data_IF_951441896674
#
_entry.id   IF_951441896674
#
_cell.length_a   1.000
_cell.length_b   1.000
_cell.length_c   1.000
_cell.angle_alpha   90.00
_cell.angle_beta   90.00
_cell.angle_gamma   90.00
#
_symmetry.space_group_name_H-M   'P 1'
#
loop_
_entity.id
_entity.type
_entity.pdbx_description
1 polymer ?
#
# COMPACT_ATOMS: atom_id res chain seq x y z
N UNK A 1 59.35 8.59 0.47
CA UNK A 1 58.23 8.98 0.29
C UNK A 1 57.81 8.71 -1.35
N UNK A 2 57.07 7.99 -0.88
CA UNK A 2 56.13 7.20 -2.33
C UNK A 2 54.77 7.73 -2.59
N UNK A 3 54.10 8.76 -3.21
CA UNK A 3 52.39 9.03 -3.33
C UNK A 3 51.58 8.24 -3.62
N UNK A 4 52.01 6.97 -4.10
CA UNK A 4 50.98 5.97 -4.38
C UNK A 4 50.34 5.29 -3.72
N UNK A 5 50.53 4.80 -2.40
CA UNK A 5 49.90 3.98 -1.22
C UNK A 5 47.85 5.20 -0.81
N UNK A 6 48.22 6.71 -1.16
CA UNK A 6 47.26 7.20 -0.80
C UNK A 6 46.16 7.02 -1.44
N UNK A 7 46.34 7.00 -3.04
CA UNK A 7 44.88 7.01 -4.20
C UNK A 7 44.26 5.52 -4.04
N UNK A 8 44.62 4.55 -3.26
CA UNK A 8 44.52 3.06 -3.35
C UNK A 8 43.26 3.35 -2.18
N UNK A 9 43.80 3.75 -1.65
CA UNK A 9 42.63 4.00 -0.18
C UNK A 9 41.28 4.87 -0.60
N UNK A 10 41.24 5.83 -1.02
CA UNK A 10 40.42 6.95 -1.29
C UNK A 10 39.38 6.09 -2.47
N UNK A 11 39.57 5.05 -3.31
CA UNK A 11 38.93 4.72 -4.23
C UNK A 11 38.33 3.82 -3.75
N UNK A 12 38.26 2.61 -2.71
CA UNK A 12 38.22 1.65 -1.82
C UNK A 12 37.21 2.10 -0.99
N UNK A 13 37.22 3.54 -0.81
CA UNK A 13 36.00 4.36 0.76
C UNK A 13 35.28 4.52 -0.29
N UNK A 14 35.62 5.35 -1.59
CA UNK A 14 34.24 5.56 -2.72
C UNK A 14 33.28 4.25 -2.92
N UNK A 15 34.04 3.06 -2.57
CA UNK A 15 33.16 2.16 -3.48
C UNK A 15 32.34 1.39 -2.23
N UNK A 16 32.89 1.63 -1.22
CA UNK A 16 32.29 1.51 -0.05
C UNK A 16 31.41 2.19 0.77
N UNK A 17 31.40 2.89 0.64
CA UNK A 17 30.33 4.32 0.80
C UNK A 17 29.18 4.59 -0.77
N UNK A 18 29.13 3.10 -1.08
CA UNK A 18 27.48 3.20 -1.49
C UNK A 18 26.90 4.52 -1.57
N UNK A 19 25.99 5.66 -2.03
CA UNK A 19 25.95 6.57 -1.69
C UNK A 19 24.56 6.88 -0.46
N UNK A 20 25.14 6.88 0.24
CA UNK A 20 24.42 7.14 1.28
C UNK A 20 22.86 7.11 0.93
N UNK A 21 21.86 6.08 1.34
CA UNK A 21 20.53 5.82 0.36
C UNK A 21 19.95 6.76 1.59
N UNK A 22 20.03 8.24 1.30
CA UNK A 22 19.23 9.20 1.82
C UNK A 22 17.76 8.89 0.85
N UNK A 23 16.89 8.16 1.09
CA UNK A 23 15.66 7.86 0.27
C UNK A 23 15.19 9.15 -0.08
N UNK A 24 15.08 9.46 -1.05
CA UNK A 24 14.42 10.22 -1.91
C UNK A 24 13.28 11.02 -1.06
N UNK A 25 12.92 12.05 -0.65
CA UNK A 25 11.72 12.40 0.21
C UNK A 25 10.47 12.32 -0.49
N UNK A 26 10.63 11.80 -1.44
CA UNK A 26 9.18 12.47 -2.77
C UNK A 26 9.09 10.87 -2.91
N UNK A 27 9.89 9.63 -2.43
CA UNK A 27 9.67 8.09 -2.56
C UNK A 27 8.96 7.96 -0.92
N UNK A 28 10.00 8.37 0.03
CA UNK A 28 9.45 8.06 1.46
C UNK A 28 7.41 9.03 1.39
N UNK A 29 7.64 9.85 0.98
CA UNK A 29 6.32 10.80 0.62
C UNK A 29 4.91 9.51 0.19
N UNK A 30 5.36 9.25 -0.89
CA UNK A 30 4.79 8.14 -1.75
C UNK A 30 4.04 7.08 -1.30
N UNK A 31 5.56 6.01 0.00
CA UNK A 31 5.50 4.75 0.66
C UNK A 31 4.02 5.27 1.43
N UNK A 32 4.60 6.24 2.78
CA UNK A 32 3.75 6.70 3.27
C UNK A 32 1.98 7.22 3.66
N UNK A 33 1.97 7.29 1.92
CA UNK A 33 0.76 7.33 1.23
C UNK A 33 0.05 6.39 0.86
N UNK A 34 1.04 5.49 0.25
CA UNK A 34 0.40 3.75 -0.03
C UNK A 34 -0.23 3.30 1.36
N UNK A 35 0.65 3.63 2.48
CA UNK A 35 0.42 2.97 3.74
C UNK A 35 -0.89 3.48 4.20
N UNK A 36 -1.02 4.78 4.01
CA UNK A 36 -2.64 5.73 4.42
C UNK A 36 -3.66 5.16 4.00
N UNK A 37 -3.57 4.65 2.75
CA UNK A 37 -4.91 3.87 1.84
C UNK A 37 -4.82 2.82 2.23
N UNK A 38 -3.99 1.91 2.69
CA UNK A 38 -3.86 0.88 3.22
C UNK A 38 -4.82 0.65 5.20
N UNK A 39 -4.51 1.69 5.49
CA UNK A 39 -5.41 2.01 6.80
C UNK A 39 -6.82 2.45 6.20
N UNK A 40 -7.00 2.82 5.80
CA UNK A 40 -8.27 3.74 5.29
C UNK A 40 -9.13 2.55 4.79
N UNK A 41 -8.83 1.73 4.36
CA UNK A 41 -9.31 0.95 3.69
C UNK A 41 -9.91 -0.33 5.32
N UNK A 42 -8.65 -0.97 5.70
CA UNK A 42 -8.86 -0.86 7.27
C UNK A 42 -10.03 -0.27 8.25
N UNK A 43 -10.20 0.85 8.17
CA UNK A 43 -11.21 1.93 8.88
C UNK A 43 -12.73 1.59 8.02
N UNK A 44 -12.25 1.40 6.36
CA UNK A 44 -13.75 0.90 5.62
C UNK A 44 -14.35 -0.27 6.17
N UNK A 45 -13.34 -1.51 6.51
CA UNK A 45 -14.11 -2.97 7.13
C UNK A 45 -14.99 -2.63 8.22
N UNK A 46 -13.92 -1.62 9.32
CA UNK A 46 -14.45 -1.00 10.53
C UNK A 46 -16.21 -0.67 10.62
N UNK A 47 -16.17 0.45 9.81
CA UNK A 47 -17.43 1.35 9.63
C UNK A 47 -18.31 0.85 8.52
N UNK A 48 -18.37 -0.05 7.84
CA UNK A 48 -19.56 -0.40 6.46
C UNK A 48 -19.49 -1.83 6.66
N UNK A 49 -18.69 -2.54 7.19
CA UNK A 49 -19.42 -4.32 7.38
C UNK A 49 -20.08 -4.36 8.58
N UNK A 50 -20.67 -5.31 8.55
CA UNK A 50 -21.54 -5.75 9.84
C UNK A 50 -20.04 -6.35 10.94
N UNK A 51 -20.88 -5.96 12.00
CA UNK A 51 -19.96 -6.09 12.92
C UNK A 51 -20.36 -7.69 13.65
N UNK A 52 -19.65 -9.03 12.71
CA UNK A 52 -19.51 -10.37 13.35
C UNK A 52 -18.33 -10.35 12.56
N UNK A 53 -18.22 -11.63 13.39
CA UNK A 53 -16.92 -12.81 13.10
C UNK A 53 -16.42 -12.47 11.67
N UNK A 54 -17.79 -13.32 11.04
CA UNK A 54 -17.70 -13.39 10.09
C UNK A 54 -16.96 -12.20 8.65
N UNK A 55 -17.84 -11.40 8.91
CA UNK A 55 -17.99 -10.00 7.71
C UNK A 55 -16.09 -9.33 8.02
N UNK A 56 -15.87 -9.58 9.21
CA UNK A 56 -14.70 -8.60 9.53
C UNK A 56 -13.73 -9.75 9.16
N UNK A 57 -13.84 -10.79 8.93
CA UNK A 57 -12.86 -11.53 8.54
C UNK A 57 -12.83 -11.75 7.07
N UNK A 58 -13.91 -11.70 6.11
CA UNK A 58 -13.98 -11.41 4.82
C UNK A 58 -13.51 -10.40 5.10
N UNK A 59 -13.58 -9.17 5.15
CA UNK A 59 -12.98 -7.86 4.99
C UNK A 59 -11.78 -7.92 4.76
N UNK A 60 -11.07 -8.40 5.93
CA UNK A 60 -9.63 -8.30 6.39
C UNK A 60 -8.46 -9.19 5.63
N UNK A 61 -9.40 -10.35 5.33
CA UNK A 61 -8.64 -10.96 4.02
C UNK A 61 -8.85 -9.68 2.93
N UNK A 62 -9.48 -9.11 2.40
CA UNK A 62 -9.25 -8.45 1.38
C UNK A 62 -7.95 -7.12 1.74
N UNK A 63 -8.38 -6.49 2.92
CA UNK A 63 -7.22 -5.69 3.50
C UNK A 63 -5.48 -6.34 3.46
N UNK A 64 -5.55 -7.56 4.07
CA UNK A 64 -4.15 -8.26 3.69
C UNK A 64 -3.87 -8.64 2.41
N UNK A 65 -5.12 -9.24 1.45
CA UNK A 65 -4.34 -8.68 0.04
C UNK A 65 -4.08 -7.43 -0.71
N UNK A 66 -4.88 -6.68 -0.21
CA UNK A 66 -4.51 -5.28 -0.98
C UNK A 66 -2.61 -4.64 -0.14
N UNK A 67 -2.44 -5.36 1.11
CA UNK A 67 -1.10 -4.94 1.25
C UNK A 67 -0.05 -5.91 1.29
N UNK A 68 -0.18 -6.92 0.31
CA UNK A 68 0.21 -7.85 -0.51
C UNK A 68 1.14 -7.49 -1.95
N UNK A 69 -0.41 -6.93 -2.54
CA UNK A 69 -0.42 -6.08 -3.54
C UNK A 69 0.81 -5.16 -3.42
N UNK A 70 0.18 -4.02 -2.52
CA UNK A 70 1.02 -2.80 -1.61
C UNK A 70 2.76 -3.18 -2.14
N UNK A 71 3.18 -4.33 -1.11
CA UNK A 71 4.38 -4.54 -1.17
C UNK A 71 4.74 -4.63 -2.58
N UNK A 72 4.67 -4.98 -3.21
CA UNK A 72 4.88 -5.14 -5.03
C UNK A 72 5.19 -3.44 -5.49
N UNK A 73 3.98 -2.59 -5.36
CA UNK A 73 3.81 -1.81 -5.59
C UNK A 73 5.06 -0.53 -5.41
N UNK A 74 5.10 -1.13 -3.51
CA UNK A 74 6.27 -0.20 -3.10
C UNK A 74 7.77 -0.74 -3.28
N UNK A 75 7.98 -2.30 -3.43
CA UNK A 75 9.33 -2.80 -3.64
C UNK A 75 9.65 -1.92 -5.68
N UNK A 76 8.58 -1.94 -6.59
CA UNK A 76 8.98 -1.51 -7.95
C UNK A 76 9.18 0.06 -7.62
N UNK A 77 9.08 0.96 -6.68
CA UNK A 77 9.10 2.17 -6.27
C UNK A 77 10.17 2.53 -6.13
N UNK A 78 10.91 1.45 -5.34
CA UNK A 78 12.19 1.55 -4.68
C UNK A 78 13.09 1.60 -5.52
N UNK A 79 12.89 0.55 -6.16
CA UNK A 79 13.69 0.15 -7.78
C UNK A 79 13.56 1.46 -9.12
N UNK A 80 12.24 1.41 -9.46
CA UNK A 80 12.44 2.26 -10.54
C UNK A 80 12.01 4.00 -10.19
N UNK A 81 11.92 4.34 -9.50
CA UNK A 81 11.97 5.76 -8.67
C UNK A 81 10.41 6.39 -9.47
N UNK A 82 9.58 5.74 -9.83
CA UNK A 82 8.67 6.62 -10.90
C UNK A 82 7.04 6.37 -9.87
N UNK A 83 7.25 7.67 -9.25
CA UNK A 83 6.06 7.78 -8.63
C UNK A 83 5.11 8.10 -9.38
N UNK A 84 4.88 7.90 -10.46
CA UNK A 84 2.91 7.97 -11.06
C UNK A 84 3.01 6.88 -11.59
N UNK A 85 4.32 5.99 -11.45
CA UNK A 85 3.33 4.34 -11.98
C UNK A 85 3.22 3.80 -10.43
N UNK A 86 4.24 4.29 -9.43
CA UNK A 86 3.47 3.83 -8.20
C UNK A 86 2.23 4.18 -7.53
N UNK A 87 1.57 5.08 -8.24
CA UNK A 87 0.33 5.73 -7.77
C UNK A 87 -0.58 5.27 -8.57
N UNK A 88 -0.31 4.84 -9.78
CA UNK A 88 -1.07 4.19 -10.53
C UNK A 88 -1.58 2.59 -10.05
N UNK A 89 -0.54 1.80 -9.88
CA UNK A 89 -0.43 0.82 -8.88
C UNK A 89 -1.05 0.68 -7.55
N UNK A 90 -0.95 1.83 -6.87
CA UNK A 90 -1.90 1.35 -5.87
C UNK A 90 -3.50 1.82 -6.08
N UNK A 91 -3.38 3.13 -7.08
CA UNK A 91 -5.15 2.90 -6.84
C UNK A 91 -5.74 1.94 -7.62
N UNK A 92 -4.79 1.30 -8.53
CA UNK A 92 -5.67 -0.03 -9.42
C UNK A 92 -5.84 -1.34 -8.11
N UNK A 93 -5.22 -0.85 -7.32
CA UNK A 93 -5.17 -2.05 -6.03
C UNK A 93 -6.35 -1.51 -5.03
N UNK A 94 -6.19 -0.45 -5.10
CA UNK A 94 -7.48 0.10 -3.96
C UNK A 94 -8.59 0.28 -4.58
N UNK A 95 -9.19 0.79 -6.15
CA UNK A 95 -10.19 0.16 -6.46
C UNK A 95 -10.66 -1.29 -6.43
N UNK A 96 -9.81 -2.38 -6.75
CA UNK A 96 -10.12 -3.88 -6.62
C UNK A 96 -10.65 -4.07 -5.34
N UNK A 97 -9.59 -3.73 -4.17
CA UNK A 97 -10.16 -3.49 -3.12
C UNK A 97 -11.41 -3.29 -2.87
N UNK A 98 -12.14 -1.53 -2.98
CA UNK A 98 -13.21 -1.44 -2.64
C UNK A 98 -14.03 -1.86 -3.21
N UNK A 99 -14.15 -1.92 -4.40
CA UNK A 99 -14.94 -3.06 -5.17
C UNK A 99 -15.58 -4.70 -4.90
N UNK A 100 -14.27 -5.19 -3.89
CA UNK A 100 -14.47 -6.41 -3.22
C UNK A 100 -15.54 -6.27 -1.99
N UNK A 101 -15.04 -5.31 -1.13
CA UNK A 101 -15.64 -4.41 0.15
C UNK A 101 -17.38 -4.49 -0.32
N UNK A 102 -17.49 -3.35 -1.54
CA UNK A 102 -19.00 -3.65 -1.75
C UNK A 102 -20.04 -5.03 -1.86
N UNK A 103 -19.24 -5.81 -2.29
CA UNK A 103 -19.00 -6.91 -2.51
C UNK A 103 -19.43 -7.55 -1.40
N UNK A 104 -19.02 -7.86 -0.80
CA UNK A 104 -18.71 -8.28 0.92
C UNK A 104 -20.33 -7.94 1.86
N UNK A 105 -20.28 -6.28 1.59
CA UNK A 105 -20.83 -5.31 2.34
C UNK A 105 -22.47 -5.66 1.27
N UNK A 106 -22.40 -6.12 0.35
CA UNK A 106 -23.60 -6.04 -0.10
C UNK A 106 -24.46 -7.92 0.09
N UNK A 107 -23.46 -8.78 0.22
CA UNK A 107 -23.86 -10.27 0.74
C UNK A 107 -24.03 -10.04 2.25
N UNK A 108 -23.23 -9.80 2.99
CA UNK A 108 -23.42 -9.28 4.41
C UNK A 108 -24.35 -8.68 4.93
N UNK A 109 -25.01 -7.64 4.61
CA UNK A 109 -26.19 -6.65 4.96
C UNK A 109 -27.75 -7.33 4.27
N UNK A 110 -27.25 -8.24 3.07
CA UNK A 110 -28.50 -8.80 2.71
C UNK A 110 -28.92 -9.85 3.79
N UNK A 111 -28.16 -10.50 4.46
CA UNK A 111 -28.60 -11.21 5.58
C UNK A 111 -29.58 -10.78 6.85
N UNK A 112 -29.08 -9.45 6.96
CA UNK A 112 -29.85 -8.54 7.66
C UNK A 112 -31.16 -8.11 7.25
N UNK A 113 -31.10 -8.39 6.09
CA UNK A 113 -32.46 -7.32 5.53
C UNK A 113 -32.68 -5.83 5.31
N UNK A 114 -31.52 -5.48 5.57
CA UNK A 114 -30.84 -3.89 5.30
C UNK A 114 -30.50 -3.94 3.40
N UNK A 115 -31.45 -3.37 3.37
CA UNK A 115 -31.48 -3.28 1.33
C UNK A 115 -31.46 -1.65 1.69
N UNK A 116 -31.07 -0.76 2.17
CA UNK A 116 -30.68 0.69 2.06
C UNK A 116 -29.32 0.44 1.40
N UNK A 117 -29.57 1.35 0.11
CA UNK A 117 -27.63 1.36 -0.73
C UNK A 117 -26.22 2.58 0.38
N UNK A 118 -26.47 2.82 1.95
CA UNK A 118 -26.06 3.18 2.74
C UNK A 118 -24.74 2.45 2.92
N UNK A 119 -24.54 0.91 3.04
CA UNK A 119 -23.92 -0.03 2.93
C UNK A 119 -22.83 -0.14 1.72
N UNK A 120 -23.36 0.51 0.38
CA UNK A 120 -22.97 0.56 -0.82
C UNK A 120 -21.25 1.22 -0.60
N UNK A 121 -20.11 0.54 -0.34
CA UNK A 121 -18.95 0.81 -0.52
C UNK A 121 -18.44 2.02 -1.43
N UNK A 122 -18.57 0.86 -2.77
CA UNK A 122 -18.39 1.68 -4.26
C UNK A 122 -18.90 2.59 -4.43
N UNK A 123 -20.32 3.84 -3.22
CA UNK A 123 -20.72 4.73 -4.09
C UNK A 123 -19.88 6.09 -3.77
N UNK A 124 -19.27 5.63 -2.65
CA UNK A 124 -18.51 6.89 -2.05
C UNK A 124 -16.98 6.78 -1.62
N UNK A 125 -16.41 5.83 -2.42
CA UNK A 125 -14.74 5.71 -1.92
C UNK A 125 -14.17 4.95 -3.23
#
# INVERSE_FOLDING_TARGET
MSHASWIVFCVCAALLLGPTFGQDPAVNLAIQWAKDTSIHIRMVIEEKLPNTARAQAEGMEIADTFDLGLGHCNAELISSRNITQHKVCVNALAAGAYASLDRVAGQQWAIYGASSGASRIGLFW
#
